data_IF_731983042260
#
_entry.id   IF_731983042260
#
_cell.length_a   1.000
_cell.length_b   1.000
_cell.length_c   1.000
_cell.angle_alpha   90.00
_cell.angle_beta   90.00
_cell.angle_gamma   90.00
#
_symmetry.space_group_name_H-M   'P 1'
#
loop_
_entity.id
_entity.type
_entity.pdbx_description
1 polymer ?
#
# COMPACT_ATOMS: atom_id res chain seq x y z
N UNK A 1 36.65 -16.05 -10.42
CA UNK A 1 36.22 -14.48 -9.72
C UNK A 1 35.53 -15.00 -8.58
N UNK A 2 36.02 -14.04 -7.90
CA UNK A 2 35.54 -13.98 -6.12
C UNK A 2 34.88 -12.77 -5.62
N UNK A 3 33.70 -13.41 -5.15
CA UNK A 3 31.90 -12.62 -4.69
C UNK A 3 32.82 -11.26 -4.07
N UNK A 4 32.09 -10.23 -4.62
CA UNK A 4 32.71 -9.03 -3.34
C UNK A 4 31.84 -9.04 -2.64
N UNK A 5 31.03 -9.69 -1.96
CA UNK A 5 30.24 -9.79 -0.76
C UNK A 5 30.17 -11.21 0.22
N UNK A 6 30.66 -11.25 1.47
CA UNK A 6 30.36 -12.13 2.08
C UNK A 6 29.21 -12.91 2.00
N UNK A 7 29.11 -14.46 1.74
CA UNK A 7 28.53 -14.94 1.00
C UNK A 7 27.49 -15.62 2.23
N UNK A 8 26.71 -15.94 1.57
CA UNK A 8 25.71 -16.57 3.28
C UNK A 8 25.84 -17.76 3.27
N UNK A 9 26.67 -18.64 4.24
CA UNK A 9 27.35 -19.32 4.49
C UNK A 9 26.38 -20.84 4.97
N UNK A 10 26.42 -22.10 4.61
CA UNK A 10 25.50 -23.11 4.99
C UNK A 10 25.94 -24.34 5.58
N UNK A 11 25.03 -24.45 6.86
CA UNK A 11 25.63 -25.88 7.35
C UNK A 11 25.29 -27.37 6.84
N UNK A 12 25.81 -28.44 6.70
CA UNK A 12 25.59 -29.13 6.27
C UNK A 12 25.48 -30.91 7.56
N UNK A 13 24.78 -31.02 7.81
CA UNK A 13 23.93 -32.38 8.09
C UNK A 13 23.95 -33.46 7.60
N UNK A 14 24.81 -34.53 7.57
CA UNK A 14 24.46 -35.61 6.85
C UNK A 14 24.54 -36.97 7.84
N UNK A 15 23.66 -37.79 7.39
CA UNK A 15 23.36 -38.83 8.61
C UNK A 15 23.43 -40.00 7.55
N UNK A 16 24.07 -41.36 7.67
CA UNK A 16 24.04 -42.44 6.78
C UNK A 16 23.53 -44.09 7.70
N UNK A 17 23.20 -44.73 7.02
CA UNK A 17 22.68 -45.82 7.53
C UNK A 17 23.49 -47.23 6.80
N UNK A 18 23.38 -48.14 7.02
CA UNK A 18 24.00 -49.41 6.38
C UNK A 18 22.42 -50.49 6.44
N UNK A 19 22.68 -50.67 5.03
CA UNK A 19 21.74 -51.82 5.10
C UNK A 19 22.49 -53.20 4.40
N UNK A 20 23.26 -53.32 4.67
CA UNK A 20 23.98 -54.55 4.14
C UNK A 20 24.19 -55.53 6.01
N UNK A 21 23.32 -56.52 5.74
CA UNK A 21 23.23 -57.44 6.93
C UNK A 21 24.99 -58.27 7.42
N UNK A 22 25.71 -58.12 8.71
CA UNK A 22 26.85 -58.82 8.52
C UNK A 22 26.58 -60.30 8.50
N UNK A 23 28.08 -60.89 7.86
CA UNK A 23 29.18 -60.51 8.50
C UNK A 23 30.10 -58.72 7.72
N UNK A 24 30.61 -57.99 8.58
CA UNK A 24 31.26 -57.11 7.88
C UNK A 24 32.64 -57.34 7.64
N UNK A 25 33.34 -56.98 6.36
CA UNK A 25 34.86 -57.61 6.19
C UNK A 25 35.81 -56.69 6.73
N UNK A 26 35.31 -55.67 7.82
CA UNK A 26 35.72 -54.45 7.92
C UNK A 26 35.38 -53.98 9.65
N UNK A 27 36.19 -53.59 10.03
CA UNK A 27 35.99 -52.62 11.97
C UNK A 27 34.67 -52.39 11.25
N UNK A 28 33.60 -51.61 12.54
CA UNK A 28 32.67 -51.05 12.45
C UNK A 28 33.47 -49.06 12.23
N UNK A 29 34.41 -49.18 12.96
CA UNK A 29 34.66 -47.92 12.90
C UNK A 29 35.66 -47.18 11.27
N UNK A 30 35.90 -48.43 10.46
CA UNK A 30 36.87 -48.24 9.35
C UNK A 30 35.37 -48.02 8.18
N UNK A 31 34.62 -49.03 8.74
CA UNK A 31 33.00 -48.94 8.26
C UNK A 31 32.68 -47.29 7.91
N UNK A 32 32.67 -46.61 9.21
CA UNK A 32 32.30 -45.66 9.59
C UNK A 32 32.82 -44.48 9.26
N UNK A 33 34.06 -44.45 9.20
CA UNK A 33 34.92 -43.58 8.53
C UNK A 33 35.14 -43.56 6.97
N UNK A 34 35.06 -44.58 6.48
CA UNK A 34 34.98 -45.19 5.11
C UNK A 34 33.71 -44.29 4.45
N UNK A 35 32.49 -44.79 4.99
CA UNK A 35 31.46 -43.83 4.54
C UNK A 35 30.90 -42.55 4.55
N UNK A 36 31.85 -41.93 6.09
CA UNK A 36 31.81 -40.30 5.85
C UNK A 36 32.71 -40.09 4.94
N UNK A 37 33.91 -40.08 4.74
CA UNK A 37 34.35 -40.05 3.62
C UNK A 37 33.82 -39.83 2.13
N UNK A 38 33.42 -40.49 1.73
CA UNK A 38 32.38 -41.04 0.36
C UNK A 38 31.29 -39.67 0.58
N UNK A 39 30.45 -40.20 1.64
CA UNK A 39 29.44 -38.73 1.53
C UNK A 39 29.67 -37.83 1.44
N UNK A 40 30.59 -37.14 2.41
CA UNK A 40 31.95 -36.15 2.26
C UNK A 40 32.42 -35.10 0.80
N UNK A 41 32.74 -36.45 0.47
CA UNK A 41 33.66 -35.59 -0.95
C UNK A 41 32.25 -35.58 -2.16
N UNK A 42 31.46 -37.10 -2.06
CA UNK A 42 30.21 -36.57 -2.88
C UNK A 42 29.50 -35.70 -2.86
N UNK A 43 28.85 -34.86 -1.69
CA UNK A 43 28.45 -33.64 -1.39
C UNK A 43 29.45 -32.19 -1.27
N UNK A 44 30.64 -32.44 -1.34
CA UNK A 44 31.18 -31.47 -1.80
C UNK A 44 31.41 -31.51 -3.36
N UNK A 45 31.79 -32.44 -3.75
CA UNK A 45 31.82 -31.92 -5.42
C UNK A 45 30.46 -31.87 -5.94
N UNK A 46 29.54 -32.14 -5.42
CA UNK A 46 28.08 -31.38 -5.97
C UNK A 46 27.77 -29.91 -5.53
N UNK A 47 28.24 -29.92 -4.39
CA UNK A 47 28.34 -28.28 -4.01
C UNK A 47 29.31 -27.11 -4.89
N UNK A 48 29.79 -27.98 -5.45
CA UNK A 48 31.53 -27.36 -6.15
C UNK A 48 30.59 -27.11 -7.51
N UNK A 49 30.21 -27.46 -8.08
CA UNK A 49 29.38 -27.27 -9.79
C UNK A 49 28.08 -26.91 -9.25
N UNK A 50 27.32 -26.54 -8.13
CA UNK A 50 25.74 -25.79 -8.27
C UNK A 50 26.33 -24.76 -7.96
N UNK A 51 25.76 -23.96 -9.11
CA UNK A 51 25.54 -22.35 -9.13
C UNK A 51 24.22 -21.86 -8.74
N UNK A 52 24.12 -22.35 -7.25
CA UNK A 52 22.80 -22.24 -6.80
C UNK A 52 22.53 -21.24 -5.89
N UNK A 53 21.66 -20.56 -5.17
CA UNK A 53 21.68 -18.89 -4.74
C UNK A 53 20.65 -18.70 -3.24
N UNK A 54 19.94 -19.81 -3.33
CA UNK A 54 18.98 -20.04 -2.79
C UNK A 54 19.38 -21.67 -1.71
N UNK A 55 18.63 -21.42 -0.36
CA UNK A 55 19.13 -22.80 0.60
C UNK A 55 17.88 -23.79 0.06
N UNK A 56 16.66 -23.49 -0.32
CA UNK A 56 15.70 -24.71 -0.90
C UNK A 56 16.65 -25.48 -1.79
N UNK A 57 16.99 -24.78 -3.06
CA UNK A 57 17.42 -25.45 -4.14
C UNK A 57 18.94 -26.32 -3.79
N UNK A 58 19.81 -25.62 -2.84
CA UNK A 58 20.96 -26.41 -2.37
C UNK A 58 20.57 -27.65 -1.67
N UNK A 59 19.24 -27.33 -0.74
CA UNK A 59 19.35 -28.62 -0.19
C UNK A 59 18.63 -29.85 -1.00
N UNK A 60 18.27 -29.41 -2.26
CA UNK A 60 17.19 -30.20 -3.33
C UNK A 60 18.27 -31.12 -3.68
N UNK A 61 19.55 -29.79 -4.25
CA UNK A 61 20.23 -30.54 -5.36
C UNK A 61 21.03 -32.13 -4.16
N UNK A 62 21.34 -30.99 -3.01
CA UNK A 62 22.14 -32.41 -1.65
C UNK A 62 21.69 -33.48 -1.73
N UNK A 63 20.35 -33.33 -1.41
CA UNK A 63 19.25 -34.75 -0.99
C UNK A 63 18.82 -35.91 -2.62
N UNK A 64 18.88 -34.57 -3.96
CA UNK A 64 19.29 -35.45 -4.96
C UNK A 64 19.94 -36.32 -5.28
N UNK A 65 21.38 -35.75 -5.05
CA UNK A 65 22.42 -36.57 -5.26
C UNK A 65 22.92 -37.69 -4.41
N UNK A 66 22.23 -37.45 -2.53
CA UNK A 66 22.82 -38.52 -1.98
C UNK A 66 21.67 -39.65 -1.67
N UNK A 67 20.33 -39.40 -2.17
CA UNK A 67 19.49 -40.10 -2.31
C UNK A 67 19.23 -41.65 -2.70
N UNK A 68 20.32 -41.83 -3.38
CA UNK A 68 20.93 -43.03 -3.98
C UNK A 68 21.44 -44.16 -3.09
N UNK A 69 21.26 -45.35 -2.90
CA UNK A 69 21.82 -46.83 -2.13
C UNK A 69 23.22 -46.77 -3.26
N UNK A 70 24.50 -46.55 -2.22
CA UNK A 70 25.59 -46.82 -2.72
C UNK A 70 26.36 -47.81 -2.31
N UNK A 71 27.49 -48.18 -2.62
CA UNK A 71 28.24 -49.42 -2.40
C UNK A 71 29.83 -49.10 -1.80
N UNK A 72 30.48 -49.89 -0.55
CA UNK A 72 31.73 -49.77 -0.85
C UNK A 72 32.21 -51.19 -1.22
N UNK A 73 33.38 -50.75 -2.27
CA UNK A 73 34.47 -52.01 -2.58
C UNK A 73 34.94 -53.14 -1.81
N UNK A 74 33.84 -53.50 -0.88
CA UNK A 74 34.80 -54.49 0.13
C UNK A 74 33.85 -56.14 -0.56
N UNK A 75 34.45 -57.32 0.22
CA UNK A 75 34.19 -58.35 -0.23
C UNK A 75 33.29 -59.45 1.63
N UNK A 76 32.21 -59.00 1.69
CA UNK A 76 31.09 -59.05 0.94
C UNK A 76 30.79 -57.43 0.81
N UNK A 77 30.11 -56.79 0.03
CA UNK A 77 29.61 -55.15 -0.69
C UNK A 77 28.85 -54.90 0.23
N UNK A 78 29.10 -53.94 0.73
CA UNK A 78 28.44 -52.81 1.77
C UNK A 78 27.79 -51.63 1.70
N UNK A 79 25.94 -51.70 1.20
CA UNK A 79 25.38 -51.51 1.03
C UNK A 79 25.13 -49.85 1.77
N UNK A 80 24.89 -48.80 1.29
CA UNK A 80 24.94 -47.78 2.80
C UNK A 80 23.85 -46.24 2.19
N UNK A 81 23.24 -46.05 2.43
CA UNK A 81 21.93 -44.66 2.42
C UNK A 81 22.53 -43.59 3.43
N UNK A 82 22.19 -42.59 2.49
CA UNK A 82 22.26 -41.28 2.96
C UNK A 82 21.82 -40.38 3.08
N UNK A 83 21.02 -39.72 3.88
CA UNK A 83 20.35 -37.84 3.95
C UNK A 83 20.86 -37.29 4.30
N UNK A 84 20.45 -35.90 3.99
CA UNK A 84 21.27 -34.61 3.79
C UNK A 84 20.21 -33.28 4.39
N UNK A 85 20.47 -32.68 5.72
CA UNK A 85 19.84 -31.43 6.07
C UNK A 85 21.21 -30.22 5.76
N UNK A 86 20.15 -29.30 4.93
CA UNK A 86 21.17 -28.08 4.54
C UNK A 86 20.68 -26.97 5.58
N UNK A 87 20.94 -26.15 6.33
CA UNK A 87 20.67 -25.13 7.16
C UNK A 87 21.19 -24.17 6.97
N UNK A 88 20.88 -22.86 7.12
CA UNK A 88 21.93 -21.50 6.97
C UNK A 88 22.67 -21.78 8.29
N UNK A 89 24.20 -20.94 8.42
CA UNK A 89 25.18 -20.77 9.82
C UNK A 89 24.17 -20.07 10.74
N UNK A 90 24.18 -20.21 12.03
CA UNK A 90 23.60 -19.44 12.98
C UNK A 90 23.47 -18.15 13.13
N UNK A 91 24.50 -17.61 12.38
CA UNK A 91 24.84 -16.10 12.49
C UNK A 91 24.17 -15.39 11.03
N UNK A 92 24.14 -16.39 9.86
CA UNK A 92 23.57 -15.81 9.12
C UNK A 92 21.89 -16.23 9.35
N UNK A 93 21.17 -16.80 9.83
CA UNK A 93 19.99 -17.27 10.77
C UNK A 93 19.66 -15.86 11.46
N UNK A 94 20.96 -15.27 11.92
CA UNK A 94 19.87 -14.29 13.38
C UNK A 94 20.05 -13.45 11.62
N UNK A 95 21.03 -12.93 11.35
CA UNK A 95 20.69 -11.90 10.09
C UNK A 95 19.82 -11.51 9.24
N UNK A 96 19.38 -12.67 8.65
CA UNK A 96 18.27 -12.99 8.14
C UNK A 96 16.75 -12.78 9.12
N UNK A 97 16.77 -13.20 10.20
CA UNK A 97 16.16 -13.13 11.01
C UNK A 97 15.52 -11.30 11.67
N UNK A 98 16.78 -10.49 11.69
CA UNK A 98 17.09 -8.99 11.71
C UNK A 98 16.17 -8.47 10.56
N UNK A 99 16.75 -8.82 9.45
CA UNK A 99 16.03 -8.17 8.10
C UNK A 99 14.62 -8.80 8.23
N UNK A 100 14.16 -9.35 8.10
CA UNK A 100 12.69 -10.02 8.20
C UNK A 100 12.09 -9.45 9.38
N UNK A 101 12.85 -9.07 10.30
CA UNK A 101 11.69 -8.32 11.43
C UNK A 101 11.69 -6.49 11.04
N UNK A 102 12.76 -6.27 10.46
CA UNK A 102 12.77 -4.82 9.82
C UNK A 102 11.84 -4.93 8.94
N UNK A 103 12.11 -5.54 7.78
CA UNK A 103 10.68 -5.56 6.46
C UNK A 103 9.85 -5.55 7.21
N UNK A 104 9.09 -6.49 8.46
CA UNK A 104 7.74 -6.33 8.87
C UNK A 104 7.07 -5.19 9.50
N UNK A 105 8.27 -4.40 9.93
CA UNK A 105 8.36 -3.19 10.85
C UNK A 105 7.62 -2.12 9.70
N UNK A 106 8.38 -2.03 8.20
CA UNK A 106 8.25 -1.31 7.72
C UNK A 106 7.22 -1.33 6.77
N UNK A 107 6.65 -2.56 6.60
CA UNK A 107 5.68 -2.75 6.10
C UNK A 107 4.41 -2.44 7.24
N UNK A 108 4.27 -2.37 7.80
CA UNK A 108 3.09 -2.26 8.69
C UNK A 108 3.48 -0.54 8.77
N UNK A 109 3.95 0.09 9.55
CA UNK A 109 4.34 1.73 9.14
C UNK A 109 3.62 2.24 8.05
N UNK A 110 4.17 1.28 6.67
CA UNK A 110 3.82 2.04 5.44
C UNK A 110 1.97 1.74 5.16
N UNK A 111 1.77 0.53 5.75
CA UNK A 111 -0.06 0.41 5.71
C UNK A 111 -0.58 1.18 6.68
N UNK A 112 -0.41 1.64 7.27
CA UNK A 112 -0.50 2.58 8.39
C UNK A 112 -0.33 4.13 7.95
N UNK A 113 0.26 4.65 7.20
CA UNK A 113 0.41 5.52 7.13
C UNK A 113 -0.93 5.59 5.52
N UNK A 114 -0.61 4.48 5.24
CA UNK A 114 -1.73 4.43 3.77
C UNK A 114 -2.99 4.69 4.36
N UNK A 115 -3.46 4.40 5.58
CA UNK A 115 -4.97 4.22 6.27
C UNK A 115 -4.71 5.27 6.67
N UNK A 116 -4.22 6.34 6.86
CA UNK A 116 -4.20 7.37 7.78
C UNK A 116 -4.34 8.38 6.44
N UNK A 117 -3.91 8.30 5.67
CA UNK A 117 -3.68 9.46 4.29
C UNK A 117 -5.13 9.34 3.64
N UNK A 118 -5.49 7.51 3.60
CA UNK A 118 -6.49 7.37 2.80
C UNK A 118 -8.12 8.12 3.81
N UNK A 119 -7.78 7.83 4.89
CA UNK A 119 -8.93 8.27 6.17
C UNK A 119 -9.19 9.88 6.19
N UNK A 120 -7.82 10.68 6.01
CA UNK A 120 -8.00 12.06 5.74
C UNK A 120 -8.41 12.81 3.83
N UNK A 121 -7.99 11.78 3.25
CA UNK A 121 -8.73 11.97 2.09
C UNK A 121 -9.97 11.78 1.63
N UNK A 122 -10.62 10.75 2.73
CA UNK A 122 -12.23 10.42 2.61
C UNK A 122 -12.70 11.43 3.86
N UNK A 123 -12.39 12.06 4.34
CA UNK A 123 -12.66 13.25 5.19
C UNK A 123 -12.57 14.69 4.77
N UNK A 124 -11.56 14.75 4.02
CA UNK A 124 -11.66 16.04 2.97
C UNK A 124 -12.39 15.81 1.74
N UNK A 125 -12.98 15.03 1.69
CA UNK A 125 -13.74 14.27 -0.09
C UNK A 125 -15.51 15.41 0.34
N UNK A 126 -15.80 15.64 1.50
CA UNK A 126 -16.97 16.62 1.73
C UNK A 126 -16.20 17.60 1.87
N UNK A 127 -16.64 18.47 0.90
CA UNK A 127 -15.92 20.14 0.79
C UNK A 127 -16.09 21.08 1.96
N UNK A 128 -17.24 20.62 2.88
CA UNK A 128 -17.55 21.36 3.96
C UNK A 128 -16.67 20.90 4.95
N UNK A 129 -16.02 20.12 4.79
CA UNK A 129 -15.27 19.39 6.15
C UNK A 129 -13.91 19.86 5.52
N UNK A 130 -13.66 19.83 4.16
CA UNK A 130 -12.19 20.30 3.71
C UNK A 130 -12.22 21.90 4.20
N UNK A 131 -13.32 22.70 3.96
CA UNK A 131 -13.27 24.27 4.21
C UNK A 131 -13.19 23.97 5.99
N UNK A 132 -13.98 23.73 6.72
CA UNK A 132 -13.77 23.53 8.37
C UNK A 132 -11.86 23.36 8.56
N UNK A 133 -11.65 22.48 7.81
CA UNK A 133 -9.90 22.05 8.30
C UNK A 133 -9.36 22.93 7.86
N UNK A 134 -9.65 23.67 6.55
CA UNK A 134 -8.63 24.68 5.90
C UNK A 134 -8.83 26.35 7.11
N UNK A 135 -10.11 26.22 7.43
CA UNK A 135 -10.48 27.35 8.52
C UNK A 135 -9.97 27.21 9.98
N UNK A 136 -10.05 25.85 10.51
CA UNK A 136 -9.15 25.47 11.68
C UNK A 136 -7.85 25.31 11.82
N UNK A 137 -6.98 24.96 10.66
CA UNK A 137 -5.90 24.81 10.18
C UNK A 137 -4.78 26.05 10.55
N UNK A 138 -4.26 26.64 11.39
CA UNK A 138 -3.64 27.93 12.27
C UNK A 138 -2.75 28.03 10.27
N UNK A 139 -3.27 29.60 10.75
CA UNK A 139 -2.70 29.91 8.89
C UNK A 139 -3.58 29.90 7.92
N UNK A 140 -4.47 29.42 7.50
CA UNK A 140 -5.48 29.97 6.21
C UNK A 140 -5.17 31.33 6.43
N UNK A 141 -4.01 31.93 5.88
CA UNK A 141 -3.75 33.20 5.46
C UNK A 141 -4.28 33.44 3.48
N UNK A 142 -5.87 34.03 4.37
CA UNK A 142 -6.85 33.99 3.00
C UNK A 142 -6.24 35.40 2.11
N UNK A 143 -5.39 36.06 2.48
CA UNK A 143 -4.41 37.25 2.02
C UNK A 143 -3.53 36.29 1.04
N UNK A 144 -3.35 35.69 0.66
CA UNK A 144 -2.36 34.88 -0.24
C UNK A 144 -3.28 34.19 -0.90
N UNK A 145 -4.69 33.53 -0.89
CA UNK A 145 -5.70 33.02 -2.01
C UNK A 145 -5.34 34.48 -3.04
N UNK A 146 -4.48 33.71 -4.05
CA UNK A 146 -5.11 34.65 -5.62
C UNK A 146 -6.74 34.39 -5.83
N UNK A 147 -7.03 35.65 -6.38
CA UNK A 147 -8.29 35.45 -7.37
C UNK A 147 -9.12 34.64 -7.73
N UNK A 148 -8.25 33.57 -8.49
CA UNK A 148 -7.97 32.60 -9.45
C UNK A 148 -8.56 31.25 -8.36
N UNK A 149 -7.72 30.95 -7.38
CA UNK A 149 -8.14 30.11 -6.65
C UNK A 149 -9.15 30.30 -5.81
N UNK A 150 -9.57 31.82 -5.21
CA UNK A 150 -11.18 32.06 -4.71
C UNK A 150 -12.51 31.52 -5.45
N UNK A 151 -12.20 31.72 -7.00
CA UNK A 151 -12.95 31.91 -7.79
C UNK A 151 -13.43 30.37 -8.00
N UNK A 152 -12.36 29.46 -8.09
CA UNK A 152 -12.15 27.90 -8.14
C UNK A 152 -12.81 27.13 -7.27
N UNK A 153 -12.16 27.55 -6.25
CA UNK A 153 -13.12 27.27 -4.82
C UNK A 153 -14.84 27.41 -4.97
N UNK A 154 -15.02 28.75 -5.44
CA UNK A 154 -16.70 29.03 -4.97
C UNK A 154 -17.32 28.95 -5.96
N UNK A 155 -16.42 28.21 -7.37
CA UNK A 155 -17.41 27.70 -8.41
C UNK A 155 -17.53 25.68 -8.29
N UNK A 156 -16.30 25.60 -7.39
CA UNK A 156 -16.45 23.97 -6.90
C UNK A 156 -17.69 24.03 -5.59
N UNK A 157 -17.72 24.77 -4.99
CA UNK A 157 -18.97 24.99 -4.02
C UNK A 157 -20.10 25.36 -4.76
N UNK A 158 -20.72 26.34 -5.84
CA UNK A 158 -21.63 26.16 -6.36
C UNK A 158 -22.01 24.82 -7.12
N UNK A 159 -21.13 24.51 -7.67
CA UNK A 159 -21.51 23.15 -7.93
C UNK A 159 -21.48 21.86 -7.29
N UNK A 160 -21.61 21.82 -5.97
CA UNK A 160 -21.54 21.09 -4.96
C UNK A 160 -22.75 20.70 -4.42
N UNK A 161 -23.25 19.44 -4.76
CA UNK A 161 -24.84 18.93 -4.43
C UNK A 161 -24.50 18.40 -2.96
N UNK A 162 -25.33 18.36 -1.85
CA UNK A 162 -25.43 17.23 -1.14
C UNK A 162 -25.90 15.86 -1.39
N UNK A 163 -25.29 14.55 -0.97
CA UNK A 163 -25.81 13.50 -1.27
C UNK A 163 -26.94 13.08 -0.51
N UNK A 164 -27.79 13.65 0.33
CA UNK A 164 -28.92 13.53 0.95
C UNK A 164 -30.27 14.43 0.86
N UNK A 165 -31.43 14.33 0.56
CA UNK A 165 -32.71 15.74 0.28
C UNK A 165 -32.39 16.20 1.23
N UNK A 166 -31.75 17.41 1.69
CA UNK A 166 -32.55 18.26 3.16
C UNK A 166 -33.84 19.19 2.54
N UNK A 167 -34.60 18.20 2.90
CA UNK A 167 -36.19 18.29 3.13
C UNK A 167 -36.66 19.87 1.66
N UNK A 168 -37.94 19.76 2.13
CA UNK A 168 -38.95 20.75 1.15
C UNK A 168 -38.30 21.94 0.46
N UNK A 169 -36.97 22.55 1.71
CA UNK A 169 -37.04 23.68 1.76
C UNK A 169 -35.74 24.02 0.35
N UNK A 170 -35.11 22.83 0.49
CA UNK A 170 -34.00 22.89 -0.18
C UNK A 170 -34.30 22.33 -1.44
N UNK A 171 -35.69 21.67 -1.92
CA UNK A 171 -35.93 21.21 -2.98
C UNK A 171 -36.33 22.38 -3.73
N UNK A 172 -37.45 23.28 -2.86
CA UNK A 172 -37.62 24.73 -3.15
C UNK A 172 -36.44 25.50 -3.91
N UNK A 173 -35.54 25.64 -3.05
CA UNK A 173 -34.68 26.58 -3.70
C UNK A 173 -33.82 25.90 -5.14
N UNK A 174 -33.52 24.70 -5.08
CA UNK A 174 -33.56 24.02 -6.59
C UNK A 174 -34.48 24.21 -7.86
N UNK A 175 -35.82 24.18 -7.50
CA UNK A 175 -36.35 24.47 -8.07
C UNK A 175 -36.54 25.70 -8.96
N UNK A 176 -35.98 26.66 -7.72
CA UNK A 176 -36.28 28.55 -8.18
C UNK A 176 -34.99 28.84 -8.75
N UNK A 177 -33.76 28.45 -8.58
CA UNK A 177 -32.41 28.06 -9.05
C UNK A 177 -32.40 27.73 -10.43
N UNK A 178 -33.19 26.71 -11.10
CA UNK A 178 -33.50 26.02 -12.15
C UNK A 178 -34.39 27.21 -13.22
N UNK A 179 -35.69 27.62 -12.50
CA UNK A 179 -36.42 28.68 -12.90
C UNK A 179 -35.72 29.82 -13.32
N UNK A 180 -35.10 30.54 -12.57
CA UNK A 180 -34.33 31.47 -12.63
C UNK A 180 -32.85 31.19 -13.87
N UNK A 181 -32.53 30.32 -13.75
CA UNK A 181 -31.65 30.12 -15.12
C UNK A 181 -32.30 29.81 -16.57
N UNK A 182 -33.53 29.73 -16.46
CA UNK A 182 -34.21 29.47 -17.66
C UNK A 182 -33.82 30.56 -18.43
N UNK A 183 -34.17 31.77 -18.02
CA UNK A 183 -34.39 32.79 -18.42
C UNK A 183 -32.70 33.59 -18.92
N UNK A 184 -32.40 33.25 -20.16
CA UNK A 184 -31.21 34.05 -21.02
C UNK A 184 -31.33 35.82 -20.80
N UNK A 185 -32.27 35.97 -21.10
CA UNK A 185 -32.54 37.90 -20.80
C UNK A 185 -32.35 38.14 -18.91
N UNK A 186 -31.81 39.24 -19.14
CA UNK A 186 -31.69 39.99 -17.55
C UNK A 186 -32.55 40.58 -17.19
N UNK A 187 -33.45 41.29 -18.02
CA UNK A 187 -34.82 41.94 -17.86
C UNK A 187 -36.24 41.23 -17.38
N UNK A 188 -36.26 39.93 -17.42
CA UNK A 188 -37.57 38.81 -16.98
C UNK A 188 -36.57 39.05 -15.50
N UNK A 189 -35.20 38.50 -15.19
CA UNK A 189 -34.84 37.98 -13.96
C UNK A 189 -34.88 39.24 -13.14
N UNK A 190 -34.98 40.25 -13.47
CA UNK A 190 -35.03 41.58 -12.98
C UNK A 190 -36.44 42.09 -12.32
N UNK A 191 -37.25 42.04 -12.76
CA UNK A 191 -38.45 41.93 -12.63
C UNK A 191 -39.35 40.89 -12.03
N UNK A 192 -38.61 39.64 -11.61
CA UNK A 192 -39.20 38.79 -10.93
C UNK A 192 -38.40 39.18 -9.66
N UNK A 193 -37.03 39.89 -9.26
CA UNK A 193 -36.08 40.13 -8.05
C UNK A 193 -37.25 41.31 -7.44
N UNK A 194 -37.12 41.92 -8.42
CA UNK A 194 -38.59 43.45 -8.25
C UNK A 194 -40.27 42.75 -7.63
N UNK A 195 -40.35 42.33 -7.90
CA UNK A 195 -42.28 41.48 -7.34
C UNK A 195 -41.57 40.61 -6.29
N UNK A 196 -40.21 40.27 -6.01
CA UNK A 196 -40.23 39.18 -5.06
C UNK A 196 -39.59 40.42 -3.73
N UNK A 197 -39.35 41.40 -3.74
CA UNK A 197 -38.65 42.21 -2.88
C UNK A 197 -40.06 43.27 -2.44
N UNK A 198 -40.80 43.44 -3.66
CA UNK A 198 -42.47 43.98 -3.01
C UNK A 198 -42.90 43.17 -2.48
N UNK A 199 -43.22 41.55 -2.59
CA UNK A 199 -43.87 40.93 -1.86
C UNK A 199 -43.79 41.12 -0.93
N UNK A 200 -42.00 40.85 -0.36
CA UNK A 200 -41.64 41.07 1.21
C UNK A 200 -42.05 42.09 2.07
N UNK A 201 -41.68 43.07 1.26
CA UNK A 201 -42.00 44.54 1.94
C UNK A 201 -43.69 44.58 2.14
N UNK A 202 -44.85 43.99 1.24
CA UNK A 202 -45.86 44.06 1.64
C UNK A 202 -46.24 42.68 2.95
N UNK A 203 -45.52 41.58 2.54
CA UNK A 203 -45.48 40.79 3.78
C UNK A 203 -44.81 41.04 5.64
N UNK A 204 -44.71 42.53 5.42
CA UNK A 204 -44.27 43.17 6.56
C UNK A 204 -42.31 42.58 6.89
N UNK A 205 -42.04 42.32 5.81
CA UNK A 205 -39.84 41.44 5.89
C UNK A 205 -39.20 42.41 5.43
N UNK A 206 -39.31 43.76 5.38
CA UNK A 206 -38.79 44.43 5.07
C UNK A 206 -36.54 44.65 4.77
N UNK A 207 -36.22 43.86 6.16
CA UNK A 207 -35.14 43.36 5.78
C UNK A 207 -34.72 42.17 4.53
N UNK A 208 -35.29 41.53 4.47
CA UNK A 208 -34.89 40.31 3.14
C UNK A 208 -35.22 40.98 1.99
N UNK A 209 -36.37 42.03 1.76
CA UNK A 209 -36.48 42.71 0.44
C UNK A 209 -35.10 43.28 0.34
N UNK A 210 -34.42 43.91 1.29
CA UNK A 210 -33.19 44.99 1.02
C UNK A 210 -32.40 44.42 0.35
N UNK A 211 -32.12 42.98 0.83
CA UNK A 211 -31.14 41.81 0.48
C UNK A 211 -31.91 41.17 -1.02
N UNK A 212 -32.58 41.52 -1.20
CA UNK A 212 -33.31 41.28 -2.45
C UNK A 212 -32.85 42.07 -3.77
N UNK A 213 -32.61 43.27 -3.49
CA UNK A 213 -32.69 44.92 -3.38
C UNK A 213 -31.42 44.69 -3.89
N UNK A 214 -30.14 43.93 -3.46
CA UNK A 214 -28.72 44.44 -3.15
C UNK A 214 -28.74 43.47 -4.42
N UNK A 215 -29.17 42.15 -4.48
CA UNK A 215 -28.87 41.20 -5.51
C UNK A 215 -29.06 41.89 -6.75
N UNK A 216 -30.24 42.15 -7.27
CA UNK A 216 -30.07 43.26 -8.46
C UNK A 216 -29.11 44.38 -8.81
N UNK A 217 -28.90 45.22 -7.90
CA UNK A 217 -27.58 46.20 -7.70
C UNK A 217 -26.30 45.31 -8.50
N UNK A 218 -25.82 44.27 -8.03
CA UNK A 218 -24.76 43.25 -8.01
C UNK A 218 -25.25 42.51 -9.21
N UNK A 219 -26.55 42.50 -10.05
CA UNK A 219 -26.72 41.84 -11.35
C UNK A 219 -26.66 43.05 -12.52
N UNK A 220 -26.78 44.09 -12.04
CA UNK A 220 -26.85 45.40 -12.93
C UNK A 220 -26.01 46.07 -13.54
N UNK A 221 -25.05 45.39 -12.57
CA UNK A 221 -23.41 46.29 -12.99
C UNK A 221 -22.29 44.68 -14.19
N UNK A 222 -22.04 44.58 -14.82
CA UNK A 222 -21.57 43.85 -15.67
C UNK A 222 -19.71 44.39 -16.25
N UNK A 223 -20.03 45.98 -15.59
CA UNK A 223 -18.39 46.48 -15.89
C UNK A 223 -18.32 47.67 -14.96
N UNK A 224 -17.56 46.91 -13.94
CA UNK A 224 -15.71 47.85 -13.67
C UNK A 224 -15.04 46.85 -12.86
N UNK A 225 -14.33 46.02 -12.78
CA UNK A 225 -13.43 45.78 -12.56
C UNK A 225 -11.94 45.87 -12.64
N UNK A 226 -11.63 47.30 -12.99
CA UNK A 226 -10.07 47.59 -13.32
C UNK A 226 -9.99 49.09 -11.67
#
# INVERSE_FOLDING_TARGET
>A
MRSRYEGIGFHVVMAASVQSDPPYAMDAQEVIDEVRARVRHHAADVLQHCEVFDLPSVQDHCARALSHVRSLACDPPLKFAATVVVDLLPDDQAAVAVLLAAQRKQALEDTLRRQKAQAIAEELADPATALLHMLQGEKADWSKATEDKAGALAKIFAQYRPPHPQGSEYALVEVVRQFLDSFTEPEPKRMLYELLAGSMRAANRPQQAASVEQLMDLSADPQEVL
#
